data_IF_172006307377
#
_entry.id   IF_172006307377
#
_cell.length_a   1.000
_cell.length_b   1.000
_cell.length_c   1.000
_cell.angle_alpha   90.00
_cell.angle_beta   90.00
_cell.angle_gamma   90.00
#
_symmetry.space_group_name_H-M   'P 1'
#
loop_
_entity.id
_entity.type
_entity.pdbx_description
1 polymer ?
#
# COMPACT_ATOMS: atom_id res chain seq x y z
N UNK A 1 66.48 -12.82 -16.09
CA UNK A 1 65.80 -13.65 -15.22
C UNK A 1 65.96 -13.00 -13.77
N UNK A 2 64.56 -11.65 -13.54
CA UNK A 2 65.50 -11.01 -12.00
C UNK A 2 65.39 -12.02 -11.52
N UNK A 3 66.52 -12.00 -10.45
CA UNK A 3 66.78 -12.82 -8.90
C UNK A 3 65.74 -12.50 -7.77
N UNK A 4 64.81 -13.65 -7.37
CA UNK A 4 64.19 -13.45 -6.37
C UNK A 4 65.08 -13.72 -5.17
N UNK A 5 65.40 -12.60 -4.28
CA UNK A 5 65.75 -12.63 -3.48
C UNK A 5 64.96 -13.05 -2.10
N UNK A 6 65.04 -13.64 -1.22
CA UNK A 6 64.09 -13.64 0.01
C UNK A 6 64.07 -12.34 0.39
N UNK A 7 64.62 -10.80 0.69
CA UNK A 7 64.21 -9.86 0.79
C UNK A 7 63.12 -9.37 -0.08
N UNK A 8 63.22 -9.34 -1.51
CA UNK A 8 62.25 -8.85 -2.59
C UNK A 8 60.48 -9.88 -1.81
N UNK A 9 60.35 -10.84 -1.85
CA UNK A 9 59.69 -12.00 -0.91
C UNK A 9 58.92 -11.45 0.31
N UNK A 10 59.84 -11.38 1.14
CA UNK A 10 59.26 -10.73 2.34
C UNK A 10 58.83 -8.86 1.92
N UNK A 11 59.50 -7.78 1.26
CA UNK A 11 59.22 -6.83 1.30
C UNK A 11 57.21 -6.86 0.24
N UNK A 12 57.23 -8.28 -0.22
CA UNK A 12 56.20 -8.79 -1.30
C UNK A 12 54.79 -8.63 -0.40
N UNK A 13 55.10 -9.74 0.74
CA UNK A 13 54.61 -9.87 1.65
C UNK A 13 53.69 -8.76 2.76
N UNK A 14 54.57 -8.38 3.00
CA UNK A 14 54.64 -7.01 3.93
C UNK A 14 54.01 -6.04 3.51
N UNK A 15 53.73 -5.96 2.04
CA UNK A 15 52.67 -4.74 1.47
C UNK A 15 51.59 -5.47 1.23
N UNK A 16 51.67 -6.63 1.10
CA UNK A 16 50.32 -7.70 0.59
C UNK A 16 49.33 -7.45 1.91
N UNK A 17 50.01 -7.44 3.13
CA UNK A 17 49.24 -7.63 4.55
C UNK A 17 48.48 -6.18 4.98
N UNK A 18 49.50 -5.11 4.14
CA UNK A 18 48.99 -3.89 4.47
C UNK A 18 48.10 -3.33 3.42
N UNK A 19 48.39 -3.86 2.09
CA UNK A 19 46.62 -3.55 1.71
C UNK A 19 46.00 -4.79 1.97
N UNK A 20 45.85 -6.09 2.83
CA UNK A 20 44.84 -6.74 2.87
C UNK A 20 43.66 -5.97 4.31
N UNK A 21 44.55 -5.18 4.97
CA UNK A 21 44.43 -4.68 6.32
C UNK A 21 43.20 -3.20 6.12
N UNK A 22 43.91 -2.55 4.63
CA UNK A 22 43.13 -1.76 3.82
C UNK A 22 41.92 -2.19 3.78
N UNK A 23 41.69 -3.16 2.94
CA UNK A 23 40.72 -3.70 2.20
C UNK A 23 39.65 -4.06 3.20
N UNK A 24 39.98 -4.99 4.18
CA UNK A 24 38.92 -5.41 5.64
C UNK A 24 38.52 -4.28 5.92
N UNK A 25 38.71 -3.12 6.05
CA UNK A 25 38.43 -1.69 6.96
C UNK A 25 37.58 -1.23 5.99
N UNK A 26 37.80 -1.09 4.78
CA UNK A 26 37.01 -0.84 3.86
C UNK A 26 35.37 -1.75 3.46
N UNK A 27 35.86 -2.90 3.09
CA UNK A 27 34.72 -4.16 3.86
C UNK A 27 33.70 -4.17 4.78
N UNK A 28 34.36 -3.27 5.94
CA UNK A 28 33.30 -3.52 6.94
C UNK A 28 32.10 -2.30 7.05
N UNK A 29 33.15 -1.04 6.40
CA UNK A 29 32.47 0.10 6.63
C UNK A 29 30.93 -0.04 5.24
N UNK A 30 31.70 -1.00 4.08
CA UNK A 30 30.44 -1.40 3.03
C UNK A 30 29.43 -2.25 3.19
N UNK A 31 29.82 -3.27 4.54
CA UNK A 31 29.11 -4.00 5.17
C UNK A 31 27.64 -3.10 5.74
N UNK A 32 28.26 -2.62 6.41
CA UNK A 32 27.16 -1.51 7.59
C UNK A 32 26.50 -1.05 6.88
N UNK A 33 27.01 -0.16 5.97
CA UNK A 33 26.58 0.65 4.50
C UNK A 33 25.29 -0.15 4.56
N UNK A 34 25.69 -1.07 3.31
CA UNK A 34 24.61 -2.43 2.97
C UNK A 34 23.51 -3.09 4.11
N UNK A 35 23.74 -3.18 5.26
CA UNK A 35 22.93 -3.62 6.08
C UNK A 35 21.85 -2.52 6.01
N UNK A 36 21.99 -1.18 7.02
CA UNK A 36 21.56 -0.26 7.04
C UNK A 36 20.34 0.42 5.49
N UNK A 37 21.07 0.14 4.47
CA UNK A 37 19.97 0.08 3.25
C UNK A 37 19.41 -0.74 2.92
N UNK A 38 19.12 -2.10 3.20
CA UNK A 38 18.41 -3.15 3.07
C UNK A 38 17.06 -2.94 4.47
N UNK A 39 17.79 -2.37 5.89
CA UNK A 39 16.31 -2.07 6.62
C UNK A 39 15.80 -0.99 6.69
N UNK A 40 16.11 -0.16 5.96
CA UNK A 40 15.76 1.23 5.40
C UNK A 40 14.53 0.57 4.19
N UNK A 41 14.74 0.10 3.24
CA UNK A 41 14.25 -0.80 2.47
C UNK A 41 12.71 -1.69 2.89
N UNK A 42 13.53 -2.38 3.81
CA UNK A 42 12.23 -2.69 4.33
C UNK A 42 11.13 -2.18 5.26
N UNK A 43 11.73 -1.04 5.85
CA UNK A 43 11.10 -0.21 6.68
C UNK A 43 9.79 0.51 5.77
N UNK A 44 10.00 0.93 4.65
CA UNK A 44 9.34 2.11 3.67
C UNK A 44 8.36 0.91 2.99
N UNK A 45 8.95 -0.19 2.62
CA UNK A 45 7.83 -1.56 1.81
C UNK A 45 6.37 -1.77 3.16
N UNK A 46 7.07 -2.23 4.36
CA UNK A 46 6.28 -2.41 5.29
C UNK A 46 5.04 -0.87 5.43
N UNK A 47 5.71 0.08 5.48
CA UNK A 47 4.95 1.52 5.92
C UNK A 47 4.26 1.69 4.76
N UNK A 48 4.73 1.24 3.43
CA UNK A 48 3.30 1.56 1.84
C UNK A 48 2.07 0.31 1.88
N UNK A 49 2.72 -0.96 2.46
CA UNK A 49 1.53 -1.72 2.52
C UNK A 49 0.54 -1.49 3.85
N UNK A 50 0.93 -0.50 4.83
CA UNK A 50 -0.17 -0.24 5.63
C UNK A 50 -0.98 0.67 5.05
N UNK A 51 -0.98 1.45 4.71
CA UNK A 51 -1.63 2.20 3.28
C UNK A 51 -2.62 1.95 2.61
N UNK A 52 -2.37 1.05 1.86
CA UNK A 52 -3.16 0.58 0.84
C UNK A 52 -4.25 -0.50 1.02
N UNK A 53 -3.70 -1.32 2.49
CA UNK A 53 -4.82 -2.13 3.19
C UNK A 53 -6.09 -0.80 3.48
N UNK A 54 -5.86 -0.14 4.00
CA UNK A 54 -6.67 0.92 4.12
C UNK A 54 -8.11 1.92 3.60
N UNK A 55 -7.03 2.03 2.28
CA UNK A 55 -7.54 2.94 1.42
C UNK A 55 -8.58 1.84 0.61
N UNK A 56 -8.40 0.50 0.21
CA UNK A 56 -8.95 -0.77 0.02
C UNK A 56 -9.99 -1.29 0.93
N UNK A 57 -9.54 -1.40 2.07
CA UNK A 57 -11.03 -1.42 3.46
C UNK A 57 -12.42 -0.27 3.01
N UNK A 58 -11.88 0.65 2.86
CA UNK A 58 -12.02 1.80 3.04
C UNK A 58 -13.31 2.13 1.40
N UNK A 59 -12.69 1.56 0.29
CA UNK A 59 -13.21 1.83 -0.90
C UNK A 59 -14.15 0.12 -0.96
N UNK A 60 -13.88 -0.78 -0.34
CA UNK A 60 -14.58 -1.96 -0.25
C UNK A 60 -16.17 -1.96 0.76
N UNK A 61 -16.13 -0.83 1.80
CA UNK A 61 -17.08 -0.40 2.41
C UNK A 61 -17.84 0.68 1.75
N UNK A 62 -17.39 1.20 0.82
CA UNK A 62 -18.15 2.12 0.08
C UNK A 62 -18.65 1.49 -1.34
N UNK A 63 -18.76 0.06 -1.16
CA UNK A 63 -19.48 -0.60 -2.08
C UNK A 63 -20.99 -1.05 -1.36
N UNK A 64 -21.28 -0.03 -0.64
CA UNK A 64 -22.52 0.27 -0.46
C UNK A 64 -23.28 -0.23 -1.19
N UNK A 65 -24.43 -1.29 -1.28
CA UNK A 65 -25.48 -1.51 -1.90
C UNK A 65 -26.55 -0.48 -1.26
N UNK A 66 -26.90 -0.01 -0.75
CA UNK A 66 -27.82 1.12 -0.40
C UNK A 66 -26.57 2.43 0.09
N UNK A 67 -27.82 3.66 -0.64
CA UNK A 67 -27.32 5.34 -0.32
C UNK A 67 -28.74 5.95 0.28
N UNK A 68 -28.41 6.66 1.24
CA UNK A 68 -29.50 7.49 1.88
C UNK A 68 -29.66 9.25 1.38
N UNK A 69 -30.52 8.90 1.05
CA UNK A 69 -30.66 10.74 0.84
C UNK A 69 -31.47 11.40 1.64
N UNK A 70 -30.20 12.73 2.18
CA UNK A 70 -30.66 13.37 3.40
C UNK A 70 -31.06 14.52 3.20
N UNK A 71 -31.75 15.49 3.58
CA UNK A 71 -32.09 16.87 3.51
C UNK A 71 -30.95 17.66 4.66
N UNK A 72 -30.98 19.45 4.17
CA UNK A 72 -30.00 19.59 5.14
C UNK A 72 -30.27 20.11 6.35
N UNK A 73 -31.38 19.53 6.98
CA UNK A 73 -31.57 19.11 8.47
C UNK A 73 -31.14 18.12 9.06
N UNK A 74 -30.71 16.83 7.76
CA UNK A 74 -30.20 15.73 8.45
C UNK A 74 -31.61 14.81 8.47
N UNK A 75 -32.63 14.76 8.05
CA UNK A 75 -33.51 14.89 8.06
C UNK A 75 -33.67 13.14 6.11
N UNK A 76 -34.09 12.04 6.65
CA UNK A 76 -34.08 10.91 5.36
C UNK A 76 -35.55 11.59 4.27
N UNK A 77 -35.28 11.54 3.34
CA UNK A 77 -35.80 11.77 2.23
C UNK A 77 -35.97 10.71 1.04
N UNK A 78 -35.35 9.41 1.25
CA UNK A 78 -35.33 8.94 0.31
C UNK A 78 -33.93 7.79 0.38
N UNK A 79 -34.11 6.55 -0.59
CA UNK A 79 -33.16 5.74 -0.39
C UNK A 79 -32.55 5.11 -1.97
N UNK A 80 -31.70 5.01 -2.41
CA UNK A 80 -31.16 4.39 -3.48
C UNK A 80 -30.45 3.25 -2.88
N UNK A 81 -30.95 1.80 -3.07
CA UNK A 81 -30.61 0.29 -3.31
C UNK A 81 -30.46 -0.43 -4.33
N UNK A 82 -29.08 -0.59 -4.35
CA UNK A 82 -28.89 -2.22 -5.52
C UNK A 82 -29.39 -3.43 -4.72
N UNK A 83 -30.11 -4.40 -5.55
CA UNK A 83 -30.31 -5.61 -4.94
C UNK A 83 -29.40 -6.96 -4.94
N UNK A 84 -28.93 -8.07 -4.36
CA UNK A 84 -28.41 -8.65 -4.63
C UNK A 84 -28.22 -9.88 -5.85
N UNK A 85 -29.59 -9.66 -6.74
CA UNK A 85 -30.14 -10.00 -7.88
C UNK A 85 -30.01 -8.89 -8.77
N UNK A 86 -29.20 -8.11 -8.55
CA UNK A 86 -28.52 -6.96 -9.44
C UNK A 86 -29.91 -5.64 -10.14
N UNK A 87 -30.98 -5.58 -9.57
CA UNK A 87 -32.23 -4.67 -9.73
C UNK A 87 -31.89 -4.03 -8.73
N UNK A 88 -31.92 -2.46 -9.33
CA UNK A 88 -32.13 -1.01 -8.43
C UNK A 88 -33.17 -0.34 -8.22
N UNK A 89 -33.59 0.19 -6.97
CA UNK A 89 -34.39 0.90 -6.49
C UNK A 89 -34.07 1.90 -6.20
N UNK A 90 -34.31 3.10 -6.61
CA UNK A 90 -34.77 5.04 -5.47
C UNK A 90 -36.13 4.93 -5.27
N UNK A 91 -36.33 4.95 -3.51
CA UNK A 91 -37.61 5.03 -2.90
C UNK A 91 -37.23 6.55 -2.58
N UNK A 92 -38.13 7.47 -2.77
CA UNK A 92 -38.77 8.43 -2.22
C UNK A 92 -39.77 8.74 -1.11
N UNK A 93 -39.25 8.89 0.40
CA UNK A 93 -40.21 9.17 1.20
C UNK A 93 -40.69 10.63 1.35
N UNK A 94 -42.20 10.28 1.21
CA UNK A 94 -43.34 11.30 1.87
C UNK A 94 -43.04 11.64 2.87
N UNK A 95 -43.17 13.48 3.27
CA UNK A 95 -43.44 13.68 4.07
C UNK A 95 -44.37 13.45 4.75
N UNK A 96 -45.39 13.34 4.19
CA UNK A 96 -46.84 13.03 4.66
C UNK A 96 -46.93 11.64 5.12
N UNK A 97 -47.76 11.21 6.17
CA UNK A 97 -47.59 9.94 6.51
C UNK A 97 -48.99 8.87 5.98
N UNK A 98 -49.84 9.57 5.07
CA UNK A 98 -50.49 9.19 4.37
C UNK A 98 -50.36 8.96 3.02
N UNK A 99 -48.83 9.77 2.30
CA UNK A 99 -48.25 10.24 1.48
C UNK A 99 -47.92 8.64 0.25
N UNK A 100 -48.37 9.00 -0.96
CA UNK A 100 -47.71 7.62 -1.83
C UNK A 100 -46.16 7.34 -1.68
N UNK A 101 -45.57 6.91 -0.96
CA UNK A 101 -44.36 6.64 -1.54
C UNK A 101 -43.96 6.40 -2.97
N UNK A 102 -43.38 6.91 -3.42
CA UNK A 102 -42.75 7.11 -4.93
C UNK A 102 -41.79 6.17 -5.23
N UNK A 103 -41.57 5.37 -6.03
CA UNK A 103 -40.64 4.68 -6.00
C UNK A 103 -40.16 4.43 -7.81
N UNK A 104 -38.89 4.65 -8.01
CA UNK A 104 -38.40 4.16 -9.21
C UNK A 104 -37.59 2.81 -9.60
N UNK A 105 -37.87 1.50 -9.86
CA UNK A 105 -37.27 0.59 -9.75
C UNK A 105 -36.86 0.48 -10.79
N UNK A 106 -35.63 -0.22 -11.51
CA UNK A 106 -35.26 -1.01 -12.70
C UNK A 106 -34.30 -1.98 -12.67
N UNK A 107 -34.94 -3.33 -13.26
CA UNK A 107 -34.70 -4.46 -12.88
C UNK A 107 -33.11 -4.51 -13.73
N UNK A 108 -32.36 -5.57 -13.21
CA UNK A 108 -31.21 -6.07 -13.21
C UNK A 108 -30.90 -5.93 -14.91
N UNK A 109 -32.03 -6.52 -15.62
CA UNK A 109 -32.08 -6.31 -17.70
C UNK A 109 -32.14 -4.73 -18.16
N UNK A 110 -32.12 -3.61 -17.09
CA UNK A 110 -32.33 -2.26 -17.28
C UNK A 110 -33.57 -2.10 -17.69
N UNK A 111 -34.82 -2.77 -17.23
CA UNK A 111 -36.08 -2.25 -17.75
C UNK A 111 -37.24 -1.64 -16.42
#
# INVERSE_FOLDING_TARGET
MPNLTIEVLVDRVEALEERNRNVERSNRRWRLAGVGAIALAGLIAAGGAFQVTKVEAEIAQYTGNKYELTDGDGKSRGVFQVSNNGSAGLGFLSSDPNGIPTALVVDKDGN
#
